data_IF_587119168346
#
_entry.id   IF_587119168346
#
_cell.length_a   1.000
_cell.length_b   1.000
_cell.length_c   1.000
_cell.angle_alpha   90.00
_cell.angle_beta   90.00
_cell.angle_gamma   90.00
#
_symmetry.space_group_name_H-M   'P 1'
#
loop_
_entity.id
_entity.type
_entity.pdbx_description
1 polymer ?
#
# COMPACT_ATOMS: atom_id res chain seq x y z
N UNK A 1 -7.98 -11.01 26.48
CA UNK A 1 -9.33 -11.08 25.49
C UNK A 1 -8.76 -9.86 24.55
N UNK A 2 -7.58 -9.27 24.31
CA UNK A 2 -7.27 -8.43 23.23
C UNK A 2 -5.83 -9.02 22.51
N UNK A 3 -6.63 -10.07 22.10
CA UNK A 3 -5.37 -10.54 21.00
C UNK A 3 -4.91 -9.58 20.44
N UNK A 4 -5.42 -9.21 19.60
CA UNK A 4 -5.18 -8.45 18.59
C UNK A 4 -4.73 -7.41 18.55
N UNK A 5 -4.68 -6.55 19.30
CA UNK A 5 -3.95 -5.44 20.39
C UNK A 5 -2.47 -5.99 21.28
N UNK A 6 -2.50 -6.62 21.64
CA UNK A 6 -1.43 -7.23 22.34
C UNK A 6 -0.58 -7.68 21.01
N UNK A 7 0.06 -8.57 19.77
CA UNK A 7 0.33 -8.51 18.97
C UNK A 7 0.64 -7.13 18.31
N UNK A 8 -0.13 -6.60 18.03
CA UNK A 8 0.23 -5.28 17.46
C UNK A 8 0.76 -4.56 18.37
N UNK A 9 0.83 -4.35 19.73
CA UNK A 9 1.69 -4.42 20.43
C UNK A 9 2.93 -4.47 20.80
N UNK A 10 3.45 -5.48 20.63
CA UNK A 10 4.48 -6.31 20.38
C UNK A 10 5.26 -5.88 19.25
N UNK A 11 4.58 -6.12 17.53
CA UNK A 11 4.74 -5.91 16.85
C UNK A 11 5.80 -4.40 17.30
N UNK A 12 4.47 -3.49 16.98
CA UNK A 12 5.26 -2.33 17.46
C UNK A 12 6.22 -1.51 18.35
N UNK A 13 6.29 -2.37 19.19
CA UNK A 13 7.35 -2.29 20.41
C UNK A 13 8.52 -3.08 19.84
N UNK A 14 8.77 -3.77 18.74
CA UNK A 14 9.98 -4.74 17.92
C UNK A 14 10.61 -4.15 16.85
N UNK A 15 9.55 -4.15 16.15
CA UNK A 15 10.24 -3.04 14.72
C UNK A 15 10.69 -1.46 14.99
N UNK A 16 9.71 -1.57 15.39
CA UNK A 16 9.74 0.25 15.49
C UNK A 16 10.95 0.54 17.06
N UNK A 17 11.57 -0.48 17.59
CA UNK A 17 11.96 -0.24 19.28
C UNK A 17 11.53 0.80 19.77
N UNK A 18 10.34 0.53 20.34
CA UNK A 18 9.57 1.56 20.88
C UNK A 18 9.14 0.09 22.13
N UNK A 19 9.19 1.14 23.23
CA UNK A 19 8.67 0.53 24.82
C UNK A 19 6.77 1.00 25.03
N UNK A 20 6.70 0.79 24.46
CA UNK A 20 4.53 1.22 24.47
C UNK A 20 4.18 -0.14 25.75
N UNK A 21 3.85 0.46 26.83
CA UNK A 21 3.29 0.17 27.94
C UNK A 21 1.96 -0.80 27.67
N UNK A 22 0.76 -0.13 27.12
CA UNK A 22 -0.47 -0.63 26.71
C UNK A 22 -0.68 0.37 25.68
N UNK A 23 -1.67 -0.39 24.50
CA UNK A 23 -2.56 -0.05 23.81
C UNK A 23 -3.86 -0.75 23.50
N UNK A 24 -4.78 -0.18 23.00
CA UNK A 24 -6.10 -0.91 22.95
C UNK A 24 -6.25 -0.04 21.29
N UNK A 25 -6.89 -1.49 20.90
CA UNK A 25 -7.10 -1.67 19.06
C UNK A 25 -8.83 -1.83 19.23
N UNK A 26 -9.68 -0.70 18.77
CA UNK A 26 -10.63 -1.36 18.09
C UNK A 26 -10.90 -0.94 16.73
N UNK A 27 -12.48 -1.67 16.62
CA UNK A 27 -13.00 -1.94 15.19
C UNK A 27 -14.05 -0.94 15.16
N UNK A 28 -14.25 0.21 14.43
CA UNK A 28 -14.71 1.44 14.42
C UNK A 28 -16.14 1.27 13.16
N UNK A 29 -17.24 1.13 13.33
CA UNK A 29 -17.86 1.13 11.89
C UNK A 29 -18.88 2.16 11.62
N UNK A 30 -18.81 3.14 10.43
CA UNK A 30 -19.80 4.28 10.39
C UNK A 30 -21.49 3.33 9.78
N UNK A 31 -22.11 3.89 10.44
CA UNK A 31 -23.72 3.13 10.29
C UNK A 31 -24.41 4.25 9.32
N UNK A 32 -24.45 3.56 7.94
CA UNK A 32 -25.82 4.93 7.29
C UNK A 32 -26.90 3.96 6.81
N UNK A 33 -28.09 4.57 6.41
CA UNK A 33 -29.69 4.19 7.04
C UNK A 33 -30.14 2.59 7.60
N UNK A 34 -29.35 2.84 8.71
CA UNK A 34 -29.91 1.79 9.61
C UNK A 34 -30.81 2.35 10.61
N UNK A 35 -32.50 1.35 10.99
CA UNK A 35 -33.21 2.15 11.90
C UNK A 35 -32.55 1.60 13.31
N UNK A 36 -33.26 2.33 14.33
CA UNK A 36 -32.88 1.84 15.47
C UNK A 36 -33.18 0.27 16.17
N UNK A 37 -33.98 -0.24 15.53
CA UNK A 37 -34.60 -1.56 15.59
C UNK A 37 -33.39 -2.48 14.90
N UNK A 38 -32.93 -1.77 13.79
CA UNK A 38 -32.50 -2.99 12.72
C UNK A 38 -30.87 -2.45 13.69
N UNK A 39 -30.36 -1.56 13.85
CA UNK A 39 -29.20 -1.37 14.92
C UNK A 39 -29.36 -2.48 16.11
N UNK A 40 -30.00 -2.48 17.02
CA UNK A 40 -30.44 -3.34 17.81
C UNK A 40 -30.49 -4.83 17.10
N UNK A 41 -30.76 -5.13 16.30
CA UNK A 41 -30.66 -6.55 16.16
C UNK A 41 -29.34 -7.67 15.32
N UNK A 42 -28.67 -6.11 14.90
CA UNK A 42 -27.39 -6.55 14.25
C UNK A 42 -26.17 -6.18 14.90
N UNK A 43 -26.37 -5.58 16.64
CA UNK A 43 -25.71 -5.35 17.21
C UNK A 43 -24.17 -6.44 17.49
N UNK A 44 -24.76 -7.01 18.12
CA UNK A 44 -24.51 -8.44 18.66
C UNK A 44 -24.18 -9.66 17.60
N UNK A 45 -25.12 -9.47 16.80
CA UNK A 45 -25.01 -10.59 15.43
C UNK A 45 -24.04 -9.84 14.16
N UNK A 46 -23.68 -8.89 14.12
CA UNK A 46 -23.10 -8.44 12.83
C UNK A 46 -21.77 -7.83 13.27
N UNK A 47 -22.11 -7.06 14.52
CA UNK A 47 -21.20 -6.22 15.14
C UNK A 47 -19.98 -6.55 16.11
N UNK A 48 -20.72 -7.23 16.77
CA UNK A 48 -19.48 -8.23 17.82
C UNK A 48 -20.04 -9.38 18.20
N UNK A 49 -19.43 -10.18 18.79
CA UNK A 49 -20.01 -11.51 19.61
C UNK A 49 -19.72 -11.47 21.30
N UNK A 50 -21.24 -11.85 21.31
CA UNK A 50 -21.14 -11.69 22.76
C UNK A 50 -20.25 -11.90 23.59
N UNK A 51 -19.84 -13.10 23.59
CA UNK A 51 -18.67 -13.59 24.50
C UNK A 51 -17.57 -12.95 24.41
N UNK A 52 -16.72 -12.53 23.23
CA UNK A 52 -15.65 -11.83 23.12
C UNK A 52 -15.42 -10.70 22.87
N UNK A 53 -16.62 -9.63 22.63
CA UNK A 53 -16.68 -8.58 22.46
C UNK A 53 -17.46 -7.67 22.88
N UNK A 54 -16.88 -6.15 23.36
CA UNK A 54 -18.08 -4.95 23.92
C UNK A 54 -18.62 -4.49 22.89
N UNK A 55 -19.64 -3.86 22.35
CA UNK A 55 -19.80 -3.32 21.63
C UNK A 55 -20.43 -2.00 22.16
N UNK A 56 -20.49 -0.92 22.19
CA UNK A 56 -20.51 0.66 22.16
C UNK A 56 -20.91 1.16 21.26
N UNK A 57 -21.99 2.49 21.71
CA UNK A 57 -21.80 3.22 20.84
C UNK A 57 -20.75 4.71 20.90
N UNK A 58 -20.03 4.73 21.62
CA UNK A 58 -19.53 5.61 22.61
C UNK A 58 -17.83 5.16 22.64
N UNK A 59 -17.57 6.09 22.25
CA UNK A 59 -15.68 5.53 23.01
C UNK A 59 -14.97 6.80 23.82
N UNK A 60 -14.87 6.43 24.95
CA UNK A 60 -14.41 7.51 25.56
C UNK A 60 -12.72 7.83 25.44
N UNK A 61 -12.06 8.80 24.96
CA UNK A 61 -10.78 9.10 24.13
C UNK A 61 -10.56 10.26 25.17
N UNK A 62 -10.64 10.60 26.33
CA UNK A 62 -10.50 11.19 27.20
C UNK A 62 -9.33 11.39 27.86
N UNK A 63 -8.33 12.14 28.02
CA UNK A 63 -6.76 11.58 28.21
C UNK A 63 -6.45 10.73 27.71
N UNK A 64 -6.14 10.50 26.48
CA UNK A 64 -5.63 9.28 25.54
C UNK A 64 -5.30 10.08 23.89
N UNK A 65 -3.86 9.31 23.75
CA UNK A 65 -3.49 9.78 22.23
C UNK A 65 -4.40 8.49 21.29
N UNK A 66 -4.79 9.02 19.92
CA UNK A 66 -5.36 7.95 19.09
C UNK A 66 -4.72 7.97 17.29
N UNK A 67 -5.21 7.29 17.30
CA UNK A 67 -4.69 7.13 15.54
C UNK A 67 -5.70 6.33 14.78
N UNK A 68 -6.68 7.11 13.95
CA UNK A 68 -7.53 6.16 13.02
C UNK A 68 -7.38 5.96 11.92
N UNK A 69 -7.59 5.09 11.48
CA UNK A 69 -7.24 4.48 10.03
C UNK A 69 -8.54 3.93 9.28
N UNK A 70 -8.43 4.13 8.30
CA UNK A 70 -9.90 4.03 7.13
C UNK A 70 -9.06 3.49 5.85
N UNK A 71 -9.36 3.22 4.62
CA UNK A 71 -9.57 2.77 3.49
C UNK A 71 -9.47 3.66 3.04
N UNK A 72 -8.88 4.29 1.64
CA UNK A 72 -9.50 4.91 0.89
C UNK A 72 -10.30 4.88 -0.01
N UNK A 73 -10.66 5.94 -0.42
CA UNK A 73 -12.30 6.20 -1.33
C UNK A 73 -11.23 4.88 -2.80
N UNK A 74 -12.58 3.83 -3.27
CA UNK A 74 -12.46 2.96 -4.02
C UNK A 74 -11.71 1.70 -4.04
N UNK A 75 -11.16 2.02 -2.36
CA UNK A 75 -10.23 0.45 -1.86
C UNK A 75 -11.30 -0.19 -1.60
N UNK A 76 -11.45 -1.23 -1.59
CA UNK A 76 -12.89 -2.34 -1.13
C UNK A 76 -12.41 -2.95 0.47
N UNK A 77 -13.53 -2.41 1.63
CA UNK A 77 -13.17 -2.51 2.76
C UNK A 77 -14.56 -3.93 3.03
N UNK A 78 -13.46 -4.94 3.15
CA UNK A 78 -14.01 -6.28 3.43
C UNK A 78 -14.86 -6.35 4.23
N UNK A 79 -14.45 -6.12 5.26
CA UNK A 79 -15.34 -6.29 6.80
C UNK A 79 -16.38 -5.28 6.61
N UNK A 80 -16.69 -4.10 5.81
CA UNK A 80 -17.71 -3.52 5.86
C UNK A 80 -18.42 -4.31 4.80
N UNK A 81 -18.18 -5.24 3.51
CA UNK A 81 -18.85 -5.63 2.83
C UNK A 81 -19.39 -6.92 3.43
N UNK A 82 -19.06 -7.45 4.26
CA UNK A 82 -19.13 -8.74 4.87
C UNK A 82 -20.15 -8.43 6.31
N UNK A 83 -20.27 -7.08 7.00
CA UNK A 83 -20.97 -7.21 7.54
C UNK A 83 -22.32 -6.28 7.37
N UNK A 84 -22.43 -5.65 5.56
CA UNK A 84 -23.25 -5.23 4.79
C UNK A 84 -24.28 -6.76 4.84
N UNK A 85 -23.63 -7.55 4.10
CA UNK A 85 -24.50 -9.44 3.67
C UNK A 85 -24.76 -9.78 5.08
N UNK A 86 -24.04 -9.44 6.15
CA UNK A 86 -24.70 -9.98 7.49
C UNK A 86 -26.12 -9.70 7.58
N UNK A 87 -26.43 -8.28 7.28
CA UNK A 87 -26.92 -7.28 8.30
C UNK A 87 -28.42 -7.45 6.90
N UNK A 88 -28.16 -8.39 5.44
CA UNK A 88 -29.39 -8.61 4.48
C UNK A 88 -29.40 -10.16 5.29
N UNK A 89 -29.04 -10.82 5.80
CA UNK A 89 -29.38 -11.70 6.39
C UNK A 89 -30.53 -11.69 7.45
N UNK A 90 -30.25 -10.74 8.47
CA UNK A 90 -31.33 -9.74 9.21
C UNK A 90 -32.72 -9.60 8.56
N UNK A 91 -32.27 -8.61 7.12
CA UNK A 91 -33.09 -7.45 6.97
C UNK A 91 -32.50 -7.55 5.21
N UNK A 92 -33.26 -8.15 4.57
CA UNK A 92 -32.93 -8.52 3.14
C UNK A 92 -33.45 -7.30 2.15
N UNK A 93 -34.37 -6.23 2.36
CA UNK A 93 -34.35 -4.91 1.82
C UNK A 93 -33.94 -3.73 2.81
N UNK A 94 -32.85 -4.11 3.31
CA UNK A 94 -31.95 -2.98 3.97
C UNK A 94 -31.63 -2.59 3.25
N UNK A 95 -31.48 -0.90 3.33
CA UNK A 95 -30.98 -0.04 2.43
C UNK A 95 -29.46 0.63 3.11
N UNK A 96 -28.75 0.00 3.38
CA UNK A 96 -27.53 0.11 4.54
C UNK A 96 -26.29 0.58 3.76
N UNK A 97 -25.51 1.10 4.14
CA UNK A 97 -24.24 1.40 4.17
C UNK A 97 -23.25 1.38 5.20
N UNK A 98 -21.76 0.93 5.25
CA UNK A 98 -20.92 0.80 6.26
C UNK A 98 -19.73 0.80 6.02
N UNK A 99 -19.45 1.56 6.76
CA UNK A 99 -17.44 1.76 6.41
C UNK A 99 -16.99 0.91 7.62
N UNK A 100 -15.96 0.66 7.29
CA UNK A 100 -14.88 0.29 8.67
C UNK A 100 -13.88 0.59 9.16
N UNK A 101 -13.37 1.01 10.11
CA UNK A 101 -11.66 1.86 10.07
C UNK A 101 -11.12 0.70 11.54
N UNK A 102 -10.10 1.19 11.89
CA UNK A 102 -9.45 1.23 13.08
C UNK A 102 -8.90 2.25 13.53
N UNK A 103 -8.93 1.44 15.37
CA UNK A 103 -8.59 2.76 16.38
C UNK A 103 -7.47 2.59 16.86
N UNK A 104 -6.79 2.78 17.03
CA UNK A 104 -5.31 2.59 18.32
C UNK A 104 -5.68 3.75 19.09
N UNK A 105 -5.73 3.47 20.30
CA UNK A 105 -5.61 4.01 21.43
C UNK A 105 -4.24 4.06 22.40
N UNK A 106 -3.73 5.21 22.58
CA UNK A 106 -2.40 5.15 23.42
C UNK A 106 -2.67 6.06 24.74
N UNK A 107 -1.55 5.61 25.34
CA UNK A 107 -1.75 6.72 26.90
C UNK A 107 -1.19 7.74 25.84
N UNK A 108 -1.17 8.94 26.97
CA UNK A 108 -1.55 10.15 27.12
C UNK A 108 -0.08 10.81 27.03
N UNK A 109 1.02 9.94 27.89
CA UNK A 109 2.35 10.18 27.75
C UNK A 109 3.07 9.76 26.53
N UNK A 110 2.74 9.08 25.70
CA UNK A 110 3.82 8.90 24.44
C UNK A 110 3.92 9.65 23.74
N UNK A 111 4.87 10.25 22.96
CA UNK A 111 5.43 11.48 22.54
C UNK A 111 5.27 11.58 20.89
N UNK A 112 4.72 12.75 20.46
CA UNK A 112 4.22 12.76 19.42
C UNK A 112 5.25 12.72 18.11
N UNK A 113 6.54 12.13 18.74
CA UNK A 113 7.59 11.46 17.92
C UNK A 113 6.84 10.24 17.21
N UNK A 114 6.98 9.54 18.27
CA UNK A 114 6.34 7.94 18.40
C UNK A 114 4.87 8.00 17.84
N UNK A 115 3.79 8.69 17.98
CA UNK A 115 2.58 8.84 17.12
C UNK A 115 3.17 9.15 15.54
N UNK A 116 3.82 9.60 15.34
CA UNK A 116 4.64 9.91 13.56
C UNK A 116 4.89 8.76 13.11
N UNK A 117 5.49 8.08 14.14
CA UNK A 117 6.74 6.86 13.70
C UNK A 117 5.36 5.33 13.61
N UNK A 118 4.39 5.37 14.53
CA UNK A 118 3.09 4.39 13.94
C UNK A 118 2.46 4.29 13.46
N UNK A 119 2.07 5.72 12.67
CA UNK A 119 1.04 6.81 11.76
C UNK A 119 1.70 6.25 10.31
N UNK A 120 3.24 6.24 10.20
CA UNK A 120 4.10 5.89 8.73
C UNK A 120 4.41 4.44 8.81
N UNK A 121 4.43 3.46 9.85
CA UNK A 121 4.03 1.84 9.91
C UNK A 121 3.00 1.06 9.66
N UNK A 122 1.76 2.05 10.10
CA UNK A 122 0.74 1.44 10.30
C UNK A 122 -0.28 1.82 8.77
N UNK A 123 -0.08 3.28 8.27
CA UNK A 123 -1.21 3.49 7.64
C UNK A 123 -0.03 3.02 6.30
N UNK A 124 -0.62 2.30 5.47
CA UNK A 124 -0.36 2.30 3.58
C UNK A 124 -0.99 3.11 2.98
N UNK A 125 -0.61 4.50 2.53
CA UNK A 125 -0.90 5.13 1.76
C UNK A 125 -1.30 4.52 0.80
N UNK A 126 -1.07 3.21 -0.01
CA UNK A 126 -2.41 3.00 -1.03
C UNK A 126 -3.06 2.48 -1.14
N UNK A 127 -3.42 2.31 0.48
CA UNK A 127 -4.96 1.33 0.29
C UNK A 127 -5.60 1.90 1.45
N UNK A 128 -4.99 2.98 2.72
CA UNK A 128 -5.59 3.67 3.62
C UNK A 128 -5.00 5.37 4.08
N UNK A 129 -5.66 5.72 5.03
CA UNK A 129 -5.09 7.00 5.25
C UNK A 129 -5.61 7.13 6.57
N UNK A 130 -4.99 8.27 7.39
CA UNK A 130 -6.03 8.60 8.62
C UNK A 130 -7.49 9.09 8.45
N UNK A 131 -8.24 8.66 9.29
CA UNK A 131 -9.14 8.61 9.65
C UNK A 131 -9.68 10.43 10.28
N UNK A 132 -10.30 11.24 10.25
CA UNK A 132 -11.11 12.15 10.97
C UNK A 132 -12.61 11.54 11.49
N UNK A 133 -12.10 11.90 12.78
CA UNK A 133 -13.58 10.83 13.71
C UNK A 133 -14.36 11.92 14.06
N UNK A 134 -14.15 13.26 13.63
CA UNK A 134 -15.15 14.40 13.92
C UNK A 134 -16.20 14.02 12.66
N UNK A 135 -16.06 13.47 12.09
CA UNK A 135 -16.65 12.97 10.04
C UNK A 135 -17.41 12.10 9.94
N UNK A 136 -18.56 12.63 9.91
CA UNK A 136 -19.35 11.24 9.47
C UNK A 136 -19.89 11.44 7.93
N UNK A 137 -18.97 10.76 7.10
CA UNK A 137 -19.18 11.42 5.64
C UNK A 137 -19.54 9.13 4.91
N UNK A 138 -20.92 9.97 4.32
CA UNK A 138 -22.10 8.50 3.93
C UNK A 138 -21.12 8.41 2.75
N UNK A 139 -21.11 9.34 1.67
CA UNK A 139 -20.28 8.73 0.38
C UNK A 139 -19.41 10.02 0.38
N UNK A 140 -17.72 9.68 0.00
CA UNK A 140 -17.22 10.41 -0.89
C UNK A 140 -16.92 9.46 -2.34
N UNK A 141 -17.82 10.48 -3.06
CA UNK A 141 -17.61 10.56 -4.26
C UNK A 141 -16.85 11.71 -4.76
N UNK A 142 -15.23 10.76 -4.71
CA UNK A 142 -14.01 11.51 -5.72
C UNK A 142 -14.70 11.62 -6.72
N UNK A 143 -14.79 13.19 -7.18
CA UNK A 143 -14.96 14.01 -8.13
C UNK A 143 -13.69 13.08 -9.13
N UNK A 144 -13.67 12.48 -9.83
CA UNK A 144 -13.05 11.73 -10.77
C UNK A 144 -11.92 13.06 -11.75
N UNK A 145 -11.67 13.40 -11.26
CA UNK A 145 -10.29 13.97 -12.22
C UNK A 145 -10.08 13.41 -12.83
N UNK A 146 -10.50 14.01 -14.41
CA UNK A 146 -9.64 13.93 -16.31
C UNK A 146 -8.07 13.65 -15.72
N UNK A 147 -7.61 12.16 -16.57
CA UNK A 147 -6.20 12.08 -16.15
C UNK A 147 -5.82 13.25 -16.95
N UNK A 148 -4.08 13.57 -16.59
CA UNK A 148 -3.91 14.44 -17.14
C UNK A 148 -3.13 14.36 -18.46
N UNK A 149 -3.13 14.81 -19.34
CA UNK A 149 -1.38 14.66 -20.74
C UNK A 149 -0.09 15.30 -20.09
N UNK A 150 0.53 14.54 -20.39
CA UNK A 150 1.63 14.80 -20.06
C UNK A 150 2.77 16.15 -21.26
N UNK A 151 2.00 17.05 -21.01
CA UNK A 151 2.19 18.34 -21.69
C UNK A 151 3.60 18.29 -22.14
N UNK A 152 4.41 18.50 -23.24
CA UNK A 152 5.86 18.53 -23.87
C UNK A 152 6.35 17.03 -23.72
N UNK A 153 5.41 16.36 -23.11
CA UNK A 153 6.19 14.81 -23.95
C UNK A 153 7.29 14.40 -24.97
N UNK A 154 6.36 14.95 -26.05
CA UNK A 154 7.31 15.29 -27.45
C UNK A 154 8.22 15.60 -27.87
N UNK A 155 8.40 16.42 -26.79
CA UNK A 155 9.59 17.74 -27.33
C UNK A 155 10.53 17.00 -26.04
N UNK A 156 10.56 16.31 -25.54
CA UNK A 156 11.75 15.50 -24.72
C UNK A 156 13.19 15.77 -25.44
N UNK A 157 14.16 15.96 -25.07
CA UNK A 157 15.44 15.58 -25.38
C UNK A 157 16.14 14.26 -24.85
N UNK A 158 17.25 14.05 -25.69
CA UNK A 158 18.20 12.93 -24.76
C UNK A 158 18.46 13.15 -23.13
N UNK A 159 18.84 14.57 -22.49
CA UNK A 159 19.13 14.99 -21.24
C UNK A 159 17.74 15.07 -20.27
N UNK A 160 16.65 15.16 -21.21
CA UNK A 160 15.53 14.96 -20.20
C UNK A 160 14.75 13.50 -19.85
N UNK A 161 15.26 12.68 -20.49
CA UNK A 161 14.71 10.61 -20.40
C UNK A 161 15.30 10.47 -19.20
N UNK A 162 16.19 10.24 -18.81
CA UNK A 162 16.70 10.29 -17.33
C UNK A 162 16.05 10.32 -15.97
N UNK A 163 15.72 11.96 -16.35
CA UNK A 163 15.66 12.70 -14.86
C UNK A 163 14.05 12.40 -15.23
N UNK A 164 13.08 12.37 -16.42
CA UNK A 164 12.09 12.22 -16.43
C UNK A 164 11.52 10.65 -15.83
N UNK A 165 12.15 9.26 -16.36
CA UNK A 165 12.00 8.11 -15.39
C UNK A 165 12.13 8.02 -14.19
N UNK A 166 13.18 8.87 -13.36
CA UNK A 166 13.43 8.68 -12.32
C UNK A 166 11.98 9.72 -11.38
N UNK A 167 11.92 10.63 -12.02
CA UNK A 167 10.58 11.60 -11.40
C UNK A 167 9.34 10.84 -11.23
N UNK A 168 8.77 10.26 -12.44
CA UNK A 168 7.98 8.94 -12.54
C UNK A 168 7.77 7.80 -12.14
N UNK A 169 8.94 7.31 -11.90
CA UNK A 169 9.39 6.04 -10.78
C UNK A 169 9.02 5.27 -12.20
N UNK A 170 9.36 5.16 -13.02
CA UNK A 170 9.48 3.91 -14.46
C UNK A 170 9.91 2.93 -14.40
N UNK A 171 9.45 1.69 -14.59
CA UNK A 171 10.41 0.48 -14.88
C UNK A 171 11.48 0.95 -16.00
N UNK A 172 10.81 1.44 -16.89
CA UNK A 172 11.71 1.38 -18.38
C UNK A 172 12.64 2.61 -17.75
N UNK A 173 13.94 2.03 -18.65
CA UNK A 173 15.55 3.27 -18.92
C UNK A 173 14.80 4.37 -20.11
N UNK A 174 15.58 5.12 -20.27
CA UNK A 174 15.87 6.43 -21.22
C UNK A 174 15.92 5.49 -22.58
N UNK A 175 16.66 4.01 -22.66
CA UNK A 175 16.67 3.79 -23.74
C UNK A 175 15.15 3.37 -24.73
N UNK A 176 14.43 2.50 -23.76
CA UNK A 176 12.70 1.93 -23.71
C UNK A 176 11.63 3.37 -23.99
N UNK A 177 12.36 4.54 -22.90
CA UNK A 177 11.27 5.94 -23.22
C UNK A 177 11.78 6.33 -24.90
N UNK A 178 12.65 6.54 -24.90
CA UNK A 178 13.07 7.40 -25.97
C UNK A 178 12.00 6.56 -27.28
N UNK A 179 11.92 5.47 -27.52
CA UNK A 179 11.59 4.87 -28.33
C UNK A 179 9.61 5.28 -28.07
N UNK A 180 9.34 5.51 -27.08
CA UNK A 180 8.18 5.64 -26.33
C UNK A 180 7.79 7.24 -27.22
N UNK A 181 8.75 7.79 -26.60
CA UNK A 181 8.73 9.81 -27.25
C UNK A 181 8.62 9.39 -28.85
N UNK A 182 9.52 8.49 -29.28
CA UNK A 182 9.60 8.30 -31.01
C UNK A 182 7.77 8.04 -31.21
N UNK A 183 7.45 6.88 -30.66
CA UNK A 183 5.94 6.68 -31.05
C UNK A 183 5.13 7.75 -30.79
N UNK A 184 4.94 8.37 -29.66
CA UNK A 184 3.74 9.83 -29.48
C UNK A 184 4.16 10.97 -30.27
N UNK A 185 5.37 10.95 -31.43
CA UNK A 185 5.97 12.00 -31.78
C UNK A 185 5.30 11.60 -33.27
N UNK A 186 5.43 10.33 -33.93
CA UNK A 186 4.81 9.84 -35.43
C UNK A 186 3.10 10.22 -35.45
N UNK A 187 2.54 9.66 -34.02
CA UNK A 187 1.36 10.01 -33.20
C UNK A 187 0.78 11.09 -33.36
N UNK A 188 1.90 12.17 -33.87
CA UNK A 188 1.13 14.00 -33.65
C UNK A 188 0.67 14.44 -32.19
N UNK A 189 0.88 13.25 -31.30
CA UNK A 189 0.19 14.15 -29.91
C UNK A 189 0.93 13.95 -28.58
N UNK A 190 0.54 14.42 -27.09
CA UNK A 190 1.50 13.94 -25.94
C UNK A 190 0.46 12.75 -25.71
N UNK A 191 0.85 11.86 -24.82
CA UNK A 191 0.63 11.14 -24.45
C UNK A 191 -0.38 11.25 -22.87
N UNK A 192 -1.09 10.72 -22.64
CA UNK A 192 -1.72 11.02 -21.41
C UNK A 192 -1.19 9.91 -20.13
N UNK A 193 -1.48 10.32 -18.80
CA UNK A 193 -0.85 9.37 -18.10
C UNK A 193 -0.79 8.09 -17.82
N UNK A 194 -2.24 7.58 -18.06
CA UNK A 194 -2.41 6.54 -18.40
C UNK A 194 -1.97 5.68 -19.32
N UNK A 195 -1.70 5.92 -20.30
CA UNK A 195 -1.01 5.58 -21.62
C UNK A 195 0.30 5.32 -21.04
N UNK A 196 1.54 6.24 -20.66
CA UNK A 196 2.19 6.28 -20.10
C UNK A 196 2.72 5.07 -19.57
N UNK A 197 1.53 5.12 -18.36
CA UNK A 197 1.60 3.27 -17.11
C UNK A 197 1.57 2.10 -18.03
N UNK A 198 0.89 2.19 -18.79
CA UNK A 198 0.25 0.74 -19.06
C UNK A 198 1.10 0.28 -19.97
N UNK A 199 2.02 1.42 -20.62
CA UNK A 199 3.66 0.94 -21.83
C UNK A 199 4.17 0.96 -20.40
N UNK A 200 4.60 1.63 -19.71
CA UNK A 200 5.78 1.04 -18.71
C UNK A 200 5.56 -0.01 -17.77
N UNK A 201 4.41 -0.56 -17.75
CA UNK A 201 3.58 -2.12 -17.46
C UNK A 201 4.83 -3.00 -18.24
N UNK A 202 4.55 -2.66 -19.69
CA UNK A 202 5.21 -3.96 -20.39
C UNK A 202 6.26 -4.61 -20.05
N UNK A 203 7.05 -3.12 -19.55
CA UNK A 203 8.71 -2.97 -19.35
C UNK A 203 8.96 -3.05 -17.90
N UNK A 204 7.75 -3.94 -17.42
CA UNK A 204 7.59 -4.47 -15.49
C UNK A 204 8.57 -5.44 -15.82
N UNK A 205 9.41 -6.01 -14.72
CA UNK A 205 10.02 -7.42 -14.52
C UNK A 205 9.52 -8.37 -14.41
N UNK A 206 7.93 -8.81 -14.59
CA UNK A 206 7.17 -9.67 -14.62
C UNK A 206 7.46 -10.06 -16.66
N UNK A 207 7.65 -9.13 -17.59
CA UNK A 207 7.48 -8.88 -19.30
C UNK A 207 8.93 -8.64 -19.15
N UNK A 208 10.17 -8.72 -18.73
CA UNK A 208 11.33 -8.62 -19.12
C UNK A 208 12.20 -9.31 -19.27
N UNK A 209 12.11 -9.40 -20.57
CA UNK A 209 12.93 -10.66 -21.16
C UNK A 209 14.43 -9.96 -21.62
N UNK A 210 14.81 -8.53 -21.65
CA UNK A 210 16.05 -8.18 -21.77
C UNK A 210 16.73 -8.59 -20.76
N UNK A 211 16.02 -8.04 -19.19
CA UNK A 211 17.32 -9.03 -18.52
C UNK A 211 17.97 -9.91 -18.56
N UNK A 212 16.77 -11.27 -19.06
CA UNK A 212 18.02 -12.44 -19.49
C UNK A 212 18.97 -12.71 -20.30
N UNK A 213 18.99 -11.86 -21.48
CA UNK A 213 20.05 -11.31 -22.02
C UNK A 213 20.96 -10.23 -22.06
N UNK A 214 21.20 -9.59 -20.76
CA UNK A 214 21.90 -8.69 -20.53
C UNK A 214 23.41 -9.20 -20.21
N UNK A 215 24.56 -9.04 -21.00
CA UNK A 215 25.58 -9.20 -20.47
C UNK A 215 26.31 -8.48 -19.44
N UNK A 216 26.73 -9.04 -18.55
CA UNK A 216 27.93 -8.24 -17.48
C UNK A 216 29.23 -8.16 -17.99
N UNK A 217 29.63 -6.95 -18.29
CA UNK A 217 30.86 -6.50 -19.07
C UNK A 217 31.92 -6.82 -17.84
N UNK A 218 31.35 -5.86 -16.42
CA UNK A 218 32.24 -5.71 -15.31
C UNK A 218 31.47 -5.81 -13.90
N UNK A 219 32.11 -6.13 -12.99
CA UNK A 219 31.16 -6.83 -12.00
C UNK A 219 31.82 -6.25 -10.65
N UNK A 220 31.97 -5.03 -9.73
CA UNK A 220 32.36 -4.35 -8.73
C UNK A 220 31.59 -4.83 -7.72
N UNK A 221 32.65 -4.73 -6.42
CA UNK A 221 32.21 -5.28 -5.40
C UNK A 221 32.36 -4.12 -4.62
N UNK A 222 31.68 -3.65 -3.87
CA UNK A 222 31.89 -2.47 -3.03
C UNK A 222 32.80 -3.45 -1.43
N UNK A 223 34.12 -2.37 -1.06
CA UNK A 223 34.13 -2.56 0.15
C UNK A 223 33.74 -2.74 1.57
N UNK A 224 33.05 -3.85 1.96
CA UNK A 224 32.39 -5.13 3.20
C UNK A 224 33.22 -5.38 3.68
N UNK A 225 32.55 -5.77 4.66
CA UNK A 225 32.93 -7.22 5.53
C UNK A 225 32.69 -8.55 4.93
N UNK A 226 31.93 -8.50 3.78
CA UNK A 226 31.08 -9.21 2.91
C UNK A 226 32.12 -9.98 1.79
N UNK A 227 32.23 -8.69 1.54
CA UNK A 227 33.29 -8.45 0.35
C UNK A 227 33.82 -9.83 -0.49
N UNK A 228 34.87 -10.43 0.59
CA UNK A 228 35.79 -11.54 0.31
C UNK A 228 34.92 -13.06 0.11
N UNK A 229 33.56 -12.63 0.74
CA UNK A 229 32.33 -14.02 0.66
C UNK A 229 31.72 -13.90 -0.96
N UNK A 230 31.71 -12.56 -1.46
CA UNK A 230 30.82 -12.10 -2.31
C UNK A 230 31.98 -12.53 -3.54
N UNK A 231 33.00 -12.02 -3.87
CA UNK A 231 33.62 -12.30 -4.70
C UNK A 231 34.06 -13.60 -4.29
N UNK A 232 34.50 -14.75 -3.62
CA UNK A 232 34.75 -15.75 -3.51
C UNK A 232 33.25 -16.69 -4.21
N UNK A 233 32.07 -16.45 -3.68
CA UNK A 233 31.04 -17.01 -4.58
C UNK A 233 31.20 -16.46 -5.94
N UNK A 234 31.13 -15.40 -6.89
CA UNK A 234 31.14 -14.78 -7.78
C UNK A 234 32.25 -15.93 -8.63
N UNK A 235 33.41 -16.05 -8.18
CA UNK A 235 34.46 -16.55 -8.69
C UNK A 235 34.12 -18.23 -8.79
N UNK A 236 33.41 -19.12 -7.70
CA UNK A 236 33.46 -20.39 -8.07
C UNK A 236 32.00 -20.14 -8.61
N UNK A 237 31.24 -19.37 -9.03
CA UNK A 237 29.76 -19.65 -10.00
C UNK A 237 31.04 -19.59 -11.19
N UNK A 238 31.46 -18.19 -11.89
CA UNK A 238 32.26 -18.38 -13.19
C UNK A 238 33.35 -19.43 -13.68
N UNK A 239 33.64 -20.20 -12.22
CA UNK A 239 34.83 -21.49 -12.60
C UNK A 239 33.41 -22.36 -13.02
N UNK A 240 32.36 -22.50 -12.37
CA UNK A 240 31.59 -23.84 -12.62
C UNK A 240 31.03 -23.78 -14.04
N UNK A 241 30.52 -22.58 -14.16
CA UNK A 241 29.82 -22.17 -15.32
C UNK A 241 30.84 -22.60 -16.57
N UNK A 242 32.09 -22.06 -16.34
CA UNK A 242 33.11 -22.46 -17.06
C UNK A 242 33.10 -23.93 -17.78
N UNK A 243 33.18 -24.73 -16.76
CA UNK A 243 33.82 -26.40 -16.20
C UNK A 243 32.23 -26.94 -16.78
N UNK A 244 31.30 -26.55 -17.14
CA UNK A 244 29.99 -26.54 -17.50
C UNK A 244 29.55 -26.66 -19.09
N UNK A 245 30.72 -25.46 -19.58
CA UNK A 245 30.40 -25.27 -21.07
C UNK A 245 29.39 -24.22 -21.01
N UNK A 246 29.14 -23.38 -20.13
CA UNK A 246 27.72 -22.70 -20.08
C UNK A 246 27.99 -21.05 -20.42
N UNK A 247 29.60 -20.71 -20.76
CA UNK A 247 29.63 -19.56 -20.95
C UNK A 247 28.96 -18.52 -21.73
N UNK A 248 28.37 -19.25 -22.71
CA UNK A 248 27.84 -18.12 -23.67
C UNK A 248 26.30 -18.38 -23.78
N UNK A 249 25.80 -19.43 -22.52
CA UNK A 249 24.42 -19.10 -22.03
C UNK A 249 24.12 -18.43 -21.32
N UNK A 250 22.81 -17.88 -21.31
CA UNK A 250 21.93 -16.88 -20.14
C UNK A 250 21.96 -17.25 -18.85
N UNK A 251 21.44 -16.96 -17.80
CA UNK A 251 21.87 -17.24 -16.70
C UNK A 251 20.50 -18.48 -15.88
N UNK A 252 20.51 -18.84 -17.12
CA UNK A 252 18.95 -19.63 -17.12
C UNK A 252 19.28 -21.34 -17.35
#
# INVERSE_FOLDING_TARGET
>A
FQVEAASLKAELNENLQLDLQSLRLLNVYDLFGFTPELLEKSRYSVFGEIVTDKVSDECDLTGTKYIAVEYLPGQFDQRAASAVDCVHLIDPKADVRIKSSKLIILPADVEDETIAKIKHYFINAVESREKDLSKLTDSEAAAVKPVPVLDGFTKMTEADLEPFCRKMGLAMNADDLREVVKYFTEEGRDPNETELRILDTYWSDHCRHTTFTTELEEIGVEESFMKEDIDGTLNLYLKMRKELGREHKGLN
#
